data_IF_932157729179
#
_entry.id   IF_932157729179
#
_cell.length_a   1.000
_cell.length_b   1.000
_cell.length_c   1.000
_cell.angle_alpha   90.00
_cell.angle_beta   90.00
_cell.angle_gamma   90.00
#
_symmetry.space_group_name_H-M   'P 1'
#
loop_
_entity.id
_entity.type
_entity.pdbx_description
1 polymer ?
#
# COMPACT_ATOMS: atom_id res chain seq x y z
N UNK A 1 -10.27 -1.74 -3.43
CA UNK A 1 -9.01 -2.87 -3.52
C UNK A 1 -8.27 -2.24 -2.00
N UNK A 2 -7.62 -3.01 -1.74
CA UNK A 2 -6.58 -3.52 -0.48
C UNK A 2 -5.37 -2.69 -0.95
N UNK A 3 -4.46 -2.07 0.33
CA UNK A 3 -3.33 -1.99 0.44
C UNK A 3 -2.42 -1.89 1.08
N UNK A 4 -1.27 -2.54 0.76
CA UNK A 4 -0.02 -2.46 2.36
C UNK A 4 1.21 -1.98 1.65
N UNK A 5 1.81 -1.13 1.94
CA UNK A 5 3.12 0.14 2.11
C UNK A 5 3.70 -0.70 2.49
N UNK A 6 4.85 -1.45 2.33
CA UNK A 6 6.35 -2.14 3.08
C UNK A 6 7.59 -1.29 2.60
N UNK A 7 8.61 -1.62 3.79
CA UNK A 7 9.89 -0.97 3.20
C UNK A 7 10.32 -1.97 2.19
N UNK A 8 11.25 -1.23 1.38
CA UNK A 8 12.07 -2.77 0.42
C UNK A 8 13.07 -2.64 1.47
N UNK A 9 14.48 -3.41 1.16
CA UNK A 9 16.17 -3.40 1.39
C UNK A 9 16.59 -2.48 1.20
N UNK A 10 16.49 -1.03 0.34
CA UNK A 10 17.08 0.25 0.37
C UNK A 10 16.19 1.05 1.46
N UNK A 11 15.34 0.92 2.16
CA UNK A 11 14.29 1.71 2.87
C UNK A 11 13.31 2.42 2.03
N UNK A 12 12.97 1.79 0.77
CA UNK A 12 12.38 2.99 0.03
C UNK A 12 10.67 2.63 0.14
N UNK A 13 9.68 3.19 0.29
CA UNK A 13 8.50 2.53 0.39
C UNK A 13 7.76 2.04 -0.55
N UNK A 14 7.29 0.76 -0.57
CA UNK A 14 6.83 -0.10 -2.11
C UNK A 14 5.58 -0.47 -1.63
N UNK A 15 4.51 -0.08 -2.70
CA UNK A 15 2.84 -0.06 -2.84
C UNK A 15 2.78 -1.88 -3.13
N UNK A 16 1.70 -2.42 -2.35
CA UNK A 16 1.30 -3.75 -2.83
C UNK A 16 -0.29 -3.13 -3.06
N UNK A 17 -0.85 -3.65 -3.93
CA UNK A 17 -2.48 -3.33 -4.34
C UNK A 17 -2.96 -4.54 -4.70
N UNK A 18 -4.14 -5.07 -3.88
CA UNK A 18 -4.54 -6.30 -3.92
C UNK A 18 -6.43 -6.66 -3.63
N UNK A 19 -6.88 -7.02 -4.92
CA UNK A 19 -8.42 -7.46 -4.31
C UNK A 19 -8.82 -7.13 -2.79
N UNK A 20 -9.83 -6.87 -2.92
CA UNK A 20 -10.44 -6.38 -1.40
C UNK A 20 -11.12 -7.62 -0.38
N UNK A 21 -11.44 -9.17 -1.09
CA UNK A 21 -11.61 -10.55 -1.14
C UNK A 21 -10.09 -11.19 0.28
N UNK A 22 -8.94 -10.70 0.14
CA UNK A 22 -8.13 -10.96 1.21
C UNK A 22 -7.49 -9.78 2.00
N UNK A 23 -7.10 -10.64 3.04
CA UNK A 23 -6.87 -10.20 4.46
C UNK A 23 -5.94 -9.42 4.41
N UNK A 24 -5.17 -8.14 4.79
CA UNK A 24 -4.30 -7.54 4.92
C UNK A 24 -3.11 -8.82 5.74
N UNK A 25 -3.43 -9.25 6.59
CA UNK A 25 -2.73 -10.24 7.77
C UNK A 25 -2.54 -11.05 6.41
N UNK A 26 -3.65 -12.12 5.74
CA UNK A 26 -3.13 -12.79 4.35
C UNK A 26 -1.57 -12.75 3.49
N UNK A 27 -2.05 -11.66 2.73
CA UNK A 27 -1.36 -10.93 2.31
C UNK A 27 0.24 -10.12 2.83
N UNK A 28 0.15 -9.98 4.27
CA UNK A 28 0.85 -9.83 4.32
C UNK A 28 1.96 -11.06 4.81
N UNK A 29 1.47 -12.01 5.11
CA UNK A 29 2.15 -13.45 5.60
C UNK A 29 2.79 -13.75 3.82
N UNK A 30 2.25 -13.07 2.49
CA UNK A 30 3.02 -13.43 1.34
C UNK A 30 4.22 -12.95 1.00
N UNK A 31 4.27 -11.80 1.54
CA UNK A 31 5.68 -11.15 1.36
C UNK A 31 6.38 -10.73 2.00
N UNK A 32 7.92 -10.81 1.43
CA UNK A 32 9.11 -10.98 2.00
C UNK A 32 9.51 -10.05 2.30
N UNK A 33 8.71 -8.51 2.75
CA UNK A 33 8.97 -7.61 3.17
C UNK A 33 8.74 -7.76 5.13
N UNK A 34 10.16 -7.01 5.32
CA UNK A 34 9.94 -6.87 6.92
C UNK A 34 9.07 -6.00 7.65
N UNK A 35 9.51 -4.83 6.87
CA UNK A 35 8.88 -3.60 8.16
C UNK A 35 7.33 -3.39 7.13
N UNK A 36 5.77 -3.16 7.58
CA UNK A 36 4.81 -2.71 6.98
C UNK A 36 4.89 -1.14 7.61
N UNK A 37 4.61 -0.32 6.77
CA UNK A 37 4.44 1.60 6.56
C UNK A 37 3.51 1.80 7.17
N UNK A 38 2.45 1.55 6.00
CA UNK A 38 0.98 1.59 6.17
C UNK A 38 -0.22 0.38 5.68
N UNK A 39 -0.81 0.43 5.70
CA UNK A 39 -2.44 -0.29 5.13
C UNK A 39 -3.46 -0.19 5.36
N UNK A 40 -4.45 -0.35 4.37
CA UNK A 40 -5.97 0.31 4.12
C UNK A 40 -6.60 -0.12 2.95
N UNK A 41 -7.33 1.17 2.21
CA UNK A 41 -7.95 0.87 1.37
C UNK A 41 -7.51 1.99 0.27
N UNK A 42 -7.36 1.44 -0.76
CA UNK A 42 -7.42 2.61 -1.75
C UNK A 42 -8.49 2.46 -3.09
N UNK A 43 -8.39 3.89 -3.69
CA UNK A 43 -9.53 3.91 -4.57
C UNK A 43 -9.43 5.16 -5.65
N UNK A 44 -9.14 4.57 -6.81
CA UNK A 44 -8.96 5.55 -7.77
C UNK A 44 -10.02 6.55 -8.05
N UNK A 45 -10.34 7.89 -8.02
CA UNK A 45 -11.44 8.52 -8.48
C UNK A 45 -10.66 9.77 -9.49
N UNK A 46 -10.98 9.71 -10.97
CA UNK A 46 -10.83 10.96 -11.25
C UNK A 46 -9.17 11.11 -11.73
N UNK A 47 -8.75 9.88 -11.87
CA UNK A 47 -7.11 9.82 -11.60
C UNK A 47 -6.13 9.81 -10.66
N UNK A 48 -7.20 10.31 -9.24
CA UNK A 48 -6.23 10.12 -8.48
C UNK A 48 -6.37 9.11 -6.91
N UNK A 49 -5.34 8.86 -6.57
CA UNK A 49 -5.37 7.66 -5.54
C UNK A 49 -6.27 8.22 -4.03
N UNK A 50 -6.72 7.89 -3.24
CA UNK A 50 -7.10 8.50 -2.23
C UNK A 50 -7.26 6.87 -1.18
N UNK A 51 -6.43 6.87 -0.34
CA UNK A 51 -6.44 6.14 0.87
C UNK A 51 -6.79 6.10 2.19
N UNK A 52 -7.40 5.18 2.48
CA UNK A 52 -8.27 5.66 3.85
C UNK A 52 -8.48 4.05 5.09
N UNK A 53 -8.87 4.27 5.93
CA UNK A 53 -8.98 3.22 6.75
C UNK A 53 -7.71 2.13 7.62
N UNK A 54 -7.52 1.15 7.56
CA UNK A 54 -6.46 0.66 8.16
C UNK A 54 -6.73 -0.73 8.29
N UNK A 55 -5.80 -1.63 9.21
CA UNK A 55 -5.59 -2.95 9.23
C UNK A 55 -4.93 -2.97 10.89
N UNK A 56 -6.37 -3.18 11.79
CA UNK A 56 -5.49 -3.46 13.31
C UNK A 56 -4.64 -4.24 13.25
N UNK A 57 -5.03 -5.83 12.41
CA UNK A 57 -4.55 -6.87 12.86
C UNK A 57 -2.71 -6.62 12.38
N UNK A 58 -2.20 -5.84 11.43
CA UNK A 58 -0.93 -5.24 11.39
C UNK A 58 -0.63 -3.97 11.90
N UNK A 59 -1.20 -3.23 13.10
CA UNK A 59 -1.08 -2.21 13.49
C UNK A 59 -0.74 -1.31 12.90
N UNK A 60 -1.25 -1.39 11.59
CA UNK A 60 -1.11 -0.02 10.27
C UNK A 60 -2.26 0.72 10.14
N UNK A 61 -2.08 1.96 9.73
CA UNK A 61 -3.61 2.78 9.49
C UNK A 61 -3.03 3.28 7.94
N UNK A 62 -4.18 4.06 7.49
CA UNK A 62 -3.48 5.00 5.96
C UNK A 62 -3.34 5.84 5.90
N UNK A 63 -2.03 6.67 5.88
CA UNK A 63 -1.85 8.15 5.97
C UNK A 63 -1.78 9.11 4.70
N UNK A 64 -1.78 9.96 5.61
CA UNK A 64 -2.18 11.25 4.10
C UNK A 64 -1.26 11.22 3.13
N UNK A 65 -0.26 10.39 3.45
CA UNK A 65 0.96 10.73 2.01
C UNK A 65 1.28 9.02 0.97
N UNK A 66 0.51 8.24 1.25
CA UNK A 66 0.37 7.20 1.07
C UNK A 66 0.10 7.49 -0.15
N UNK A 67 -1.29 7.69 -0.20
CA UNK A 67 -1.91 8.20 -1.81
C UNK A 67 -0.83 8.94 -2.48
N UNK A 68 0.06 9.55 -2.13
CA UNK A 68 1.06 10.00 -2.95
C UNK A 68 2.44 9.34 -3.48
N UNK A 69 2.45 8.11 -2.32
CA UNK A 69 3.56 7.43 -2.44
C UNK A 69 2.94 6.26 -3.77
N UNK A 70 1.89 5.76 -3.11
CA UNK A 70 1.26 5.28 -4.54
C UNK A 70 1.13 5.66 -5.77
N UNK A 71 0.58 6.56 -5.94
CA UNK A 71 0.46 7.48 -7.28
C UNK A 71 2.24 7.28 -8.06
N UNK A 72 3.35 8.15 -7.26
CA UNK A 72 4.32 8.16 -7.55
C UNK A 72 5.27 7.16 -7.89
N UNK A 73 4.71 5.81 -7.65
CA UNK A 73 5.56 4.77 -7.72
C UNK A 73 4.97 4.13 -8.96
N UNK A 74 3.88 4.06 -9.43
CA UNK A 74 3.00 3.37 -10.67
C UNK A 74 3.13 4.62 -11.63
N UNK A 75 3.52 5.58 -11.56
CA UNK A 75 4.00 6.76 -12.39
C UNK A 75 5.43 6.78 -12.88
N UNK A 76 6.00 5.98 -11.76
CA UNK A 76 7.55 5.60 -12.21
C UNK A 76 8.01 4.76 -13.17
N UNK A 77 7.03 3.52 -12.67
CA UNK A 77 7.08 2.17 -13.45
C UNK A 77 6.53 2.42 -15.26
N UNK A 78 5.73 3.57 -15.27
CA UNK A 78 5.63 4.03 -16.82
C UNK A 78 6.20 4.57 -17.49
N UNK A 79 7.47 4.90 -16.63
CA UNK A 79 8.47 5.59 -17.66
C UNK A 79 10.08 5.13 -18.19
N UNK A 80 10.11 3.72 -17.78
CA UNK A 80 10.98 2.97 -18.36
C UNK A 80 10.26 2.12 -19.29
#
# INVERSE_FOLDING_TARGET
MKYILFEDFSGMPVPFIFPDRVDHADMREQMPYTLVLAAGYVHMRQGQFYCHGGAPELEATARTEDAAIIRDFFLRDEAE
#
